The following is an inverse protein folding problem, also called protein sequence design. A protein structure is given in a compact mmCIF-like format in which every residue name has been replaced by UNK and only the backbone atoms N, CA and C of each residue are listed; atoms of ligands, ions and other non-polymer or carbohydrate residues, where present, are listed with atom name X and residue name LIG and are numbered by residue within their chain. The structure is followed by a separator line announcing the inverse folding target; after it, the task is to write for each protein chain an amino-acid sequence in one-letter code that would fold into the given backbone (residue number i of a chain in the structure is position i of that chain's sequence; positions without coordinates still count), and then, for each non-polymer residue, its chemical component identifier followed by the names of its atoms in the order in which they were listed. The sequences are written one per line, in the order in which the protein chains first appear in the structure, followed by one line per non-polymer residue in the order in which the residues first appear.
data_IF_374308360102
#
_entry.id   IF_374308360102
#
_cell.length_a   1.000
_cell.length_b   1.000
_cell.length_c   1.000
_cell.angle_alpha   90.00
_cell.angle_beta   90.00
_cell.angle_gamma   90.00
#
_symmetry.space_group_name_H-M   'P 1'
#
loop_
_entity.id
_entity.type
_entity.pdbx_description
1 polymer ?
#
# COMPACT_ATOMS: atom_id res chain seq x y z
N UNK A 1 39.75 -70.53 -26.76
CA UNK A 1 39.03 -70.40 -28.11
C UNK A 1 37.80 -69.42 -28.02
N UNK A 2 37.99 -68.06 -28.41
CA UNK A 2 37.10 -67.29 -28.89
C UNK A 2 35.60 -66.85 -28.01
N UNK A 3 35.88 -65.44 -28.18
CA UNK A 3 35.27 -64.34 -28.77
C UNK A 3 35.64 -62.95 -28.32
N UNK A 4 37.05 -61.96 -28.30
CA UNK A 4 36.69 -60.31 -28.06
C UNK A 4 35.74 -59.93 -29.24
N UNK A 5 35.08 -59.10 -29.05
CA UNK A 5 34.24 -58.34 -30.31
C UNK A 5 33.34 -57.26 -29.69
N UNK A 6 33.33 -56.34 -28.86
CA UNK A 6 32.90 -54.91 -29.49
C UNK A 6 33.76 -53.92 -29.09
N UNK A 7 35.06 -53.62 -29.57
CA UNK A 7 35.55 -52.00 -29.80
C UNK A 7 34.64 -51.02 -30.64
N UNK A 8 34.30 -49.98 -30.00
CA UNK A 8 34.05 -48.87 -30.62
C UNK A 8 32.31 -48.65 -29.62
N UNK A 9 32.16 -47.71 -28.49
CA UNK A 9 32.35 -46.33 -28.88
C UNK A 9 32.27 -45.33 -27.38
N UNK A 10 32.73 -44.39 -27.80
CA UNK A 10 32.59 -42.94 -26.34
C UNK A 10 33.34 -43.23 -25.43
N UNK A 11 35.28 -43.04 -25.68
CA UNK A 11 35.88 -41.66 -25.00
C UNK A 11 35.12 -40.43 -25.44
N UNK A 12 35.40 -39.14 -24.66
CA UNK A 12 35.10 -37.76 -25.19
C UNK A 12 34.06 -37.22 -23.90
N UNK A 13 34.50 -36.96 -22.88
CA UNK A 13 34.60 -35.32 -22.79
C UNK A 13 34.75 -34.47 -21.14
N UNK A 14 35.67 -35.13 -20.38
CA UNK A 14 35.70 -34.48 -19.07
C UNK A 14 36.19 -33.04 -19.63
N UNK A 15 36.22 -32.08 -19.19
CA UNK A 15 36.08 -30.36 -19.19
C UNK A 15 35.09 -29.95 -19.85
N UNK A 16 33.94 -29.11 -18.99
CA UNK A 16 33.82 -28.06 -18.73
C UNK A 16 33.20 -27.68 -17.74
N UNK A 17 34.08 -27.85 -16.61
CA UNK A 17 33.76 -26.93 -15.12
C UNK A 17 33.95 -25.05 -15.50
N UNK A 18 32.96 -24.63 -14.50
CA UNK A 18 33.12 -23.41 -14.78
C UNK A 18 33.10 -22.73 -15.88
N UNK A 19 31.92 -22.24 -16.40
CA UNK A 19 31.47 -20.67 -16.76
C UNK A 19 29.91 -20.92 -17.09
N UNK A 20 29.33 -20.83 -16.32
CA UNK A 20 27.76 -19.75 -17.16
C UNK A 20 26.95 -19.45 -15.59
N UNK A 21 27.53 -18.99 -14.50
CA UNK A 21 27.13 -18.52 -13.03
C UNK A 21 27.51 -17.28 -12.91
N UNK A 22 27.94 -16.34 -13.89
CA UNK A 22 27.87 -15.13 -14.12
C UNK A 22 27.08 -14.13 -15.16
N UNK A 23 25.95 -14.58 -14.94
CA UNK A 23 25.40 -14.11 -15.90
C UNK A 23 23.73 -13.61 -15.77
N UNK A 24 23.52 -13.75 -14.79
CA UNK A 24 22.11 -13.20 -14.04
C UNK A 24 21.62 -12.05 -12.92
N UNK A 25 23.10 -11.49 -12.77
CA UNK A 25 23.40 -10.11 -12.57
C UNK A 25 23.52 -8.86 -13.16
N UNK A 26 23.14 -9.34 -14.41
CA UNK A 26 23.34 -8.29 -15.39
C UNK A 26 22.41 -7.17 -15.69
N UNK A 27 20.83 -7.10 -15.29
CA UNK A 27 19.78 -6.46 -15.85
C UNK A 27 19.15 -5.80 -14.59
N UNK A 28 19.89 -5.65 -13.38
CA UNK A 28 19.34 -4.75 -12.42
C UNK A 28 20.81 -4.83 -11.29
N UNK A 29 21.40 -4.24 -10.92
CA UNK A 29 21.98 -4.10 -9.72
C UNK A 29 21.09 -3.93 -8.88
N UNK A 30 21.37 -5.36 -7.61
CA UNK A 30 20.58 -4.85 -6.72
C UNK A 30 20.51 -4.07 -6.19
N UNK A 31 19.19 -3.51 -5.56
CA UNK A 31 19.33 -1.98 -4.77
C UNK A 31 19.51 -2.25 -3.33
N UNK A 32 20.82 -2.76 -3.37
CA UNK A 32 21.50 -2.99 -1.66
C UNK A 32 21.06 -1.71 -1.29
N UNK A 33 21.01 -1.88 0.30
CA UNK A 33 20.72 -0.74 1.12
C UNK A 33 21.94 0.01 1.05
N UNK A 34 22.91 0.28 0.27
CA UNK A 34 24.04 0.91 0.23
C UNK A 34 24.09 2.18 -0.82
N UNK A 35 22.61 2.88 -0.92
CA UNK A 35 22.42 3.75 -1.88
C UNK A 35 22.39 4.96 -1.51
N UNK A 36 23.21 6.32 -1.54
CA UNK A 36 23.63 7.49 -0.96
C UNK A 36 21.84 7.75 -1.56
N UNK A 37 21.54 8.35 -0.66
CA UNK A 37 19.75 8.99 -0.45
C UNK A 37 19.99 10.04 0.47
N UNK A 38 19.02 11.34 -0.01
CA UNK A 38 18.38 12.56 0.64
C UNK A 38 17.58 11.90 1.49
N UNK A 39 17.40 12.23 2.40
CA UNK A 39 16.44 12.01 3.47
C UNK A 39 15.18 13.08 3.98
N UNK A 40 16.34 14.07 4.12
CA UNK A 40 15.89 15.20 4.11
C UNK A 40 16.46 16.55 4.95
N UNK A 41 16.06 17.33 5.40
CA UNK A 41 16.74 18.82 5.49
C UNK A 41 16.98 18.29 6.98
N UNK A 42 18.04 19.00 7.63
CA UNK A 42 18.13 18.72 9.42
C UNK A 42 17.93 20.31 9.70
N UNK A 43 18.30 21.80 8.75
CA UNK A 43 17.86 22.37 9.30
C UNK A 43 18.20 23.19 7.67
N UNK A 44 18.18 24.92 7.57
CA UNK A 44 18.16 25.42 6.43
C UNK A 44 20.03 25.67 5.55
N UNK A 45 20.80 24.82 6.07
CA UNK A 45 21.97 25.08 5.84
C UNK A 45 22.53 23.07 5.89
N UNK A 46 21.93 22.58 6.01
CA UNK A 46 22.57 21.27 6.42
C UNK A 46 21.56 20.14 5.56
N UNK A 47 21.89 18.79 4.65
CA UNK A 47 21.01 18.40 4.35
C UNK A 47 21.43 16.53 5.23
N UNK A 48 20.01 15.51 5.01
CA UNK A 48 20.62 14.52 5.70
C UNK A 48 20.34 13.29 4.64
N UNK A 49 21.59 13.17 4.57
CA UNK A 49 22.06 12.11 3.24
C UNK A 49 22.32 10.66 3.97
N UNK A 50 21.58 9.54 3.98
CA UNK A 50 22.12 8.36 4.32
C UNK A 50 23.09 7.59 3.37
N UNK A 51 24.34 6.94 4.07
CA UNK A 51 25.07 6.76 3.17
C UNK A 51 25.78 5.45 4.35
N UNK A 52 26.65 4.78 3.59
CA UNK A 52 27.14 3.53 4.13
C UNK A 52 28.69 3.53 4.81
N UNK A 53 28.93 3.63 6.22
CA UNK A 53 30.31 3.33 6.73
C UNK A 53 31.07 2.34 6.14
N UNK A 54 32.57 2.46 6.50
CA UNK A 54 33.53 1.94 5.79
C UNK A 54 33.45 0.15 5.94
N UNK A 55 32.45 -0.32 6.85
CA UNK A 55 32.63 -1.71 7.18
C UNK A 55 30.58 -1.92 6.80
N UNK A 56 30.42 -0.94 5.74
CA UNK A 56 29.11 -1.04 4.89
C UNK A 56 28.04 -1.05 5.43
N UNK A 57 27.76 -0.59 7.10
CA UNK A 57 26.34 -0.45 7.42
C UNK A 57 25.71 1.31 7.23
N UNK A 58 24.88 0.66 7.04
CA UNK A 58 24.00 2.51 6.78
C UNK A 58 24.01 2.94 7.94
N UNK A 59 24.68 4.30 7.66
CA UNK A 59 24.41 5.65 8.33
C UNK A 59 23.98 6.80 7.85
N UNK A 60 23.58 7.37 9.08
CA UNK A 60 22.91 8.67 8.57
C UNK A 60 23.96 10.02 9.06
N UNK A 61 23.74 10.66 7.73
CA UNK A 61 25.23 12.00 7.99
C UNK A 61 24.31 13.62 7.79
N UNK A 62 24.57 14.88 8.79
CA UNK A 62 24.60 15.68 8.34
C UNK A 62 25.42 16.40 7.60
N UNK A 63 24.94 16.91 6.33
CA UNK A 63 25.64 17.58 5.35
C UNK A 63 26.05 18.84 4.80
N UNK A 64 26.61 19.50 5.65
CA UNK A 64 26.72 20.97 5.45
C UNK A 64 27.07 21.43 3.85
N UNK A 65 25.84 22.27 3.62
CA UNK A 65 25.32 22.43 2.20
C UNK A 65 27.12 23.46 1.41
N UNK A 66 27.87 24.27 2.68
CA UNK A 66 28.44 24.92 1.61
C UNK A 66 29.86 24.58 1.65
N UNK A 67 30.31 23.75 2.35
CA UNK A 67 31.34 23.02 2.76
C UNK A 67 31.69 21.39 2.34
N UNK A 68 30.57 20.92 2.16
CA UNK A 68 30.21 19.76 1.85
C UNK A 68 30.71 18.41 3.22
N UNK A 69 31.02 19.37 4.17
CA UNK A 69 31.41 18.34 5.76
C UNK A 69 30.34 17.71 6.55
N UNK A 70 30.66 16.84 6.05
CA UNK A 70 29.48 15.51 7.49
C UNK A 70 29.85 15.27 8.52
N UNK A 71 28.82 15.27 9.33
CA UNK A 71 28.94 14.86 10.70
C UNK A 71 27.93 13.52 10.80
N UNK A 72 28.51 11.84 11.23
CA UNK A 72 27.15 10.97 11.64
C UNK A 72 26.13 11.61 12.65
N UNK A 73 25.07 11.27 12.08
CA UNK A 73 23.85 11.36 13.50
C UNK A 73 22.71 10.50 13.56
N UNK A 74 22.58 10.43 14.49
CA UNK A 74 21.26 9.34 14.88
C UNK A 74 19.79 9.60 14.58
N UNK A 75 19.60 8.98 13.95
CA UNK A 75 17.90 8.84 13.08
C UNK A 75 17.13 9.70 14.26
N UNK A 76 17.01 10.13 14.15
CA UNK A 76 15.49 10.60 15.17
C UNK A 76 14.02 9.70 14.61
N UNK A 77 13.64 9.07 15.91
CA UNK A 77 12.34 8.30 15.57
C UNK A 77 11.35 9.31 15.29
N UNK A 78 10.33 9.47 14.14
CA UNK A 78 9.43 9.38 14.35
C UNK A 78 8.15 9.52 14.96
N UNK A 79 7.04 9.75 15.06
CA UNK A 79 5.93 9.73 15.53
C UNK A 79 5.18 8.07 15.24
N UNK A 80 5.67 7.96 13.64
CA UNK A 80 5.22 7.03 13.14
C UNK A 80 6.06 6.03 13.67
N UNK A 81 7.10 6.01 13.87
CA UNK A 81 8.35 4.92 14.22
C UNK A 81 7.78 4.86 16.12
N UNK A 82 7.87 5.56 17.18
CA UNK A 82 7.31 5.23 18.34
C UNK A 82 6.04 5.01 18.33
N UNK A 83 4.93 4.85 17.44
CA UNK A 83 3.31 4.29 17.25
C UNK A 83 3.74 2.69 17.04
N UNK A 84 4.48 2.63 15.77
CA UNK A 84 5.12 1.40 15.07
C UNK A 84 5.69 0.51 16.23
N UNK A 85 6.87 0.79 17.40
CA UNK A 85 7.33 0.38 18.08
C UNK A 85 6.32 -0.43 19.42
N UNK A 86 5.61 0.45 19.57
CA UNK A 86 4.65 0.22 20.72
C UNK A 86 3.15 -0.63 20.43
N UNK A 87 2.90 -1.31 19.19
CA UNK A 87 2.45 -2.17 18.86
C UNK A 87 2.67 -3.75 19.12
N UNK A 88 1.58 -4.91 19.43
CA UNK A 88 2.06 -5.65 20.06
C UNK A 88 2.95 -6.48 18.87
N UNK A 89 4.22 -7.69 19.21
CA UNK A 89 4.68 -8.50 18.77
C UNK A 89 4.10 -8.83 17.03
N UNK A 90 4.67 -8.70 16.45
CA UNK A 90 4.21 -9.27 15.20
C UNK A 90 3.34 -8.35 14.82
N UNK A 91 2.91 -7.30 14.71
CA UNK A 91 2.10 -6.50 14.44
C UNK A 91 3.04 -5.40 13.98
N UNK A 92 3.13 -4.82 12.58
CA UNK A 92 3.78 -3.47 12.14
C UNK A 92 3.06 -2.74 11.42
N UNK A 93 2.88 -1.22 11.33
CA UNK A 93 2.59 -0.41 10.65
C UNK A 93 2.69 -0.50 9.20
N UNK A 94 2.21 -1.03 8.42
CA UNK A 94 2.25 -1.04 6.78
C UNK A 94 2.47 0.05 6.25
N UNK A 95 2.60 0.27 4.96
CA UNK A 95 2.54 1.40 4.17
C UNK A 95 0.92 2.18 3.54
N UNK A 96 0.20 1.40 3.96
CA UNK A 96 -0.97 1.48 3.62
C UNK A 96 -2.08 1.89 4.76
N UNK A 97 -1.09 1.99 6.03
CA UNK A 97 -2.25 1.77 7.13
C UNK A 97 -2.27 3.36 7.36
N UNK A 98 -3.32 3.65 7.68
CA UNK A 98 -4.05 5.16 8.39
C UNK A 98 -3.69 5.26 9.36
N UNK A 99 -2.76 6.30 9.55
CA UNK A 99 -2.19 6.97 10.97
C UNK A 99 -3.28 8.05 11.77
N UNK A 100 -3.81 8.66 12.75
CA UNK A 100 -4.26 9.44 13.32
C UNK A 100 -3.70 11.14 12.83
N UNK A 101 -4.96 12.45 13.18
CA UNK A 101 -3.93 13.03 12.51
C UNK A 101 -2.52 13.41 13.60
N UNK A 102 -2.76 13.22 15.09
CA UNK A 102 -2.48 13.45 15.71
C UNK A 102 -0.93 12.57 16.24
N UNK A 103 -1.25 11.51 15.37
CA UNK A 103 0.10 10.25 14.91
C UNK A 103 -0.06 9.56 16.51
N UNK A 104 -0.88 9.64 17.09
CA UNK A 104 -1.29 8.30 18.38
C UNK A 104 -1.73 7.12 18.46
N UNK A 105 -2.66 6.77 16.71
CA UNK A 105 -3.12 5.95 16.36
C UNK A 105 -3.24 5.87 15.35
N UNK A 106 -3.55 4.15 15.07
CA UNK A 106 -3.24 3.64 13.47
C UNK A 106 -5.01 2.72 13.51
N UNK A 107 -4.97 3.27 12.64
CA UNK A 107 -6.24 1.78 11.88
C UNK A 107 -5.29 1.13 10.76
N UNK A 108 -5.84 -0.24 10.25
CA UNK A 108 -5.20 -1.17 9.40
C UNK A 108 -5.82 -2.10 9.26
N UNK A 109 -6.15 -2.69 8.31
CA UNK A 109 -7.23 -4.03 7.86
C UNK A 109 -6.38 -5.04 8.11
N UNK A 110 -6.74 -6.16 9.07
CA UNK A 110 -6.23 -7.74 9.17
C UNK A 110 -7.98 -8.43 9.18
N UNK A 111 -7.65 -9.53 8.13
CA UNK A 111 -8.73 -10.74 8.21
C UNK A 111 -10.08 -9.56 7.59
N UNK A 112 -10.14 -8.99 6.28
CA UNK A 112 -10.96 -7.99 5.80
C UNK A 112 -11.33 -7.10 6.94
N UNK A 113 -11.28 -6.37 8.18
CA UNK A 113 -11.19 -6.40 9.50
C UNK A 113 -10.85 -4.58 9.70
N UNK A 114 -11.25 -3.87 9.99
CA UNK A 114 -10.80 -2.66 10.96
C UNK A 114 -9.73 -3.20 11.88
N UNK A 115 -8.84 -2.81 12.67
CA UNK A 115 -7.99 -2.83 13.64
C UNK A 115 -7.48 -1.69 13.61
N UNK A 116 -7.87 -1.27 14.76
CA UNK A 116 -7.37 0.06 15.74
C UNK A 116 -6.58 -0.43 16.96
N UNK A 117 -5.21 0.90 16.86
CA UNK A 117 -4.45 0.98 17.98
C UNK A 117 -3.85 2.23 18.34
N UNK A 118 -4.16 2.47 19.86
CA UNK A 118 -3.80 3.64 20.25
C UNK A 118 -2.66 3.89 20.99
N UNK A 119 -1.65 4.66 20.74
CA UNK A 119 -0.57 4.62 22.24
C UNK A 119 -0.95 4.42 23.47
N UNK A 120 -0.34 3.27 23.79
CA UNK A 120 -0.35 2.86 25.62
C UNK A 120 -1.26 2.35 25.69
N UNK A 121 -1.90 1.88 24.47
CA UNK A 121 -3.20 0.25 24.52
C UNK A 121 -2.01 -0.80 24.91
N UNK A 122 -2.99 -1.35 25.94
CA UNK A 122 -2.32 -3.67 25.75
C UNK A 122 -2.13 -4.20 24.35
N UNK A 123 -3.64 -3.80 23.80
CA UNK A 123 -4.17 -4.66 22.89
C UNK A 123 -4.78 -3.91 21.70
N UNK A 124 -4.89 -4.36 20.46
CA UNK A 124 -5.47 -4.18 19.29
C UNK A 124 -7.02 -4.49 19.94
N UNK A 125 -7.95 -3.05 19.00
CA UNK A 125 -9.60 -3.50 19.32
C UNK A 125 -9.73 -3.57 17.73
N UNK A 126 -10.49 -4.91 17.69
CA UNK A 126 -11.60 -4.91 16.38
C UNK A 126 -12.54 -4.30 16.35
N UNK A 127 -12.69 -3.42 15.38
CA UNK A 127 -13.89 -2.00 15.28
C UNK A 127 -14.91 -3.11 14.34
N UNK A 128 -14.73 -3.98 13.34
CA UNK A 128 -15.74 -4.86 12.45
C UNK A 128 -15.68 -5.84 12.52
N UNK A 129 -16.64 -6.79 12.14
CA UNK A 129 -16.63 -8.02 11.83
C UNK A 129 -17.59 -8.19 11.14
N UNK A 130 -17.03 -8.28 9.49
CA UNK A 130 -17.71 -8.13 8.16
C UNK A 130 -17.31 -9.27 7.47
N UNK A 131 -17.96 -10.38 6.64
CA UNK A 131 -17.60 -11.04 5.53
C UNK A 131 -16.77 -10.41 4.57
N UNK A 132 -16.99 -8.86 4.20
CA UNK A 132 -16.64 -8.52 2.97
C UNK A 132 -15.55 -7.30 3.62
N UNK A 133 -14.05 -7.47 2.66
CA UNK A 133 -13.40 -6.23 3.19
C UNK A 133 -13.44 -4.83 3.54
N UNK A 134 -13.50 -4.41 4.28
CA UNK A 134 -13.15 -2.81 4.59
C UNK A 134 -11.93 -2.52 3.83
N UNK A 135 -11.97 -1.52 3.20
CA UNK A 135 -10.65 -0.42 2.37
C UNK A 135 -10.59 0.77 2.22
N UNK A 136 -9.38 1.40 2.18
CA UNK A 136 -9.38 3.05 1.94
C UNK A 136 -9.89 3.97 3.12
N UNK A 137 -9.68 3.46 4.30
CA UNK A 137 -9.56 3.72 5.81
C UNK A 137 -8.54 5.73 5.88
N UNK A 138 -9.54 5.91 6.23
CA UNK A 138 -8.89 7.54 6.88
C UNK A 138 -9.68 8.02 7.96
N UNK A 139 -9.10 8.79 8.81
CA UNK A 139 -9.62 9.25 10.00
C UNK A 139 -10.07 10.63 9.81
N UNK A 140 -11.07 10.91 10.53
CA UNK A 140 -11.60 12.59 10.27
C UNK A 140 -10.80 13.55 11.05
N UNK A 141 -10.91 14.39 10.53
CA UNK A 141 -9.21 15.40 10.96
C UNK A 141 -9.27 15.79 13.04
N UNK A 142 -10.45 15.54 13.74
CA UNK A 142 -10.16 15.07 14.83
C UNK A 142 -9.66 14.15 15.76
N UNK A 143 -9.37 12.98 14.48
CA UNK A 143 -9.16 11.71 14.91
C UNK A 143 -10.47 10.82 15.68
N UNK A 144 -11.44 11.31 15.60
CA UNK A 144 -12.64 10.71 16.24
C UNK A 144 -13.52 9.93 15.50
N UNK A 145 -13.68 9.81 14.99
CA UNK A 145 -14.30 8.61 13.48
C UNK A 145 -13.40 7.99 12.16
N UNK A 146 -13.68 7.34 11.37
CA UNK A 146 -12.59 6.63 10.76
C UNK A 146 -13.77 6.50 9.65
N UNK A 147 -13.76 6.81 8.19
CA UNK A 147 -14.31 6.85 7.19
C UNK A 147 -13.28 5.30 6.47
N UNK A 148 -14.24 5.09 5.64
CA UNK A 148 -13.59 4.27 4.63
C UNK A 148 -14.86 3.34 3.64
N UNK A 149 -14.57 2.35 3.15
CA UNK A 149 -15.34 1.67 2.00
C UNK A 149 -15.50 0.14 2.41
N UNK A 150 -16.43 -0.11 2.11
CA UNK A 150 -16.84 -1.79 2.16
C UNK A 150 -18.17 -1.88 0.98
N UNK A 151 -18.03 -2.85 0.49
CA UNK A 151 -18.72 -3.26 -0.80
C UNK A 151 -19.02 -2.18 -1.80
N UNK A 152 -18.16 -1.28 -2.02
CA UNK A 152 -18.39 0.30 -2.98
C UNK A 152 -19.19 0.86 -2.47
N UNK A 153 -19.66 0.71 -0.70
CA UNK A 153 -20.87 2.07 -0.50
C UNK A 153 -19.43 2.67 0.67
N UNK A 154 -19.70 3.78 0.97
CA UNK A 154 -19.66 4.64 2.08
C UNK A 154 -19.74 4.59 3.29
N UNK A 155 -19.05 4.24 4.52
CA UNK A 155 -19.08 4.10 5.94
C UNK A 155 -18.40 4.97 6.76
N UNK A 156 -18.68 4.82 7.81
CA UNK A 156 -18.07 5.79 9.05
C UNK A 156 -17.90 4.86 10.49
N UNK A 157 -16.85 4.70 10.67
CA UNK A 157 -17.04 4.46 12.59
C UNK A 157 -16.85 5.43 13.33
N UNK A 158 -17.83 5.60 13.99
CA UNK A 158 -17.52 6.50 15.06
C UNK A 158 -16.57 5.96 16.33
N UNK A 159 -15.40 6.37 16.76
CA UNK A 159 -14.64 5.37 17.97
C UNK A 159 -15.20 5.44 19.08
N UNK A 160 -16.16 6.92 19.18
CA UNK A 160 -16.30 7.18 21.00
C UNK A 160 -17.79 6.17 21.25
N UNK A 161 -18.42 6.43 20.35
CA UNK A 161 -19.94 5.37 19.79
C UNK A 161 -19.75 4.33 19.79
N UNK A 162 -18.52 3.64 19.19
CA UNK A 162 -18.26 2.27 19.16
C UNK A 162 -19.19 1.91 17.70
N UNK A 163 -19.71 2.44 17.06
CA UNK A 163 -21.31 1.98 15.76
C UNK A 163 -20.28 2.46 14.51
N UNK A 164 -20.86 1.83 13.78
CA UNK A 164 -20.65 2.03 12.50
C UNK A 164 -22.18 2.64 11.39
N UNK A 165 -21.68 3.50 10.64
CA UNK A 165 -23.00 3.74 10.32
C UNK A 165 -22.22 3.87 8.70
N UNK A 166 -23.07 3.35 7.95
CA UNK A 166 -23.41 3.11 6.52
C UNK A 166 -23.82 4.70 5.78
N UNK A 167 -23.12 5.24 5.05
CA UNK A 167 -23.39 6.68 4.40
C UNK A 167 -24.20 6.77 3.37
N UNK A 168 -23.54 6.03 2.27
CA UNK A 168 -24.68 5.63 1.12
C UNK A 168 -25.09 4.01 0.81
N UNK A 169 -26.05 4.10 -0.12
CA UNK A 169 -26.89 2.32 -0.03
C UNK A 169 -26.98 1.89 -1.36
N UNK A 170 -26.93 2.54 -2.54
CA UNK A 170 -27.03 2.17 -3.55
C UNK A 170 -25.62 1.60 -4.67
N UNK A 171 -24.51 1.32 -3.62
CA UNK A 171 -23.73 0.24 -4.56
C UNK A 171 -23.67 -0.81 -4.99
N UNK A 172 -23.07 -1.31 -6.28
CA UNK A 172 -23.60 -2.33 -7.33
C UNK A 172 -22.20 -2.86 -7.47
N UNK A 173 -22.06 -4.12 -8.45
CA UNK A 173 -21.36 -4.22 -8.81
C UNK A 173 -20.55 -2.92 -10.13
N UNK A 174 -21.77 -2.30 -10.66
CA UNK A 174 -21.04 -1.04 -11.30
C UNK A 174 -21.54 0.13 -10.68
N UNK A 175 -22.03 0.57 -9.53
CA UNK A 175 -21.78 1.83 -8.61
C UNK A 175 -21.16 1.85 -7.41
N UNK A 176 -20.19 2.78 -7.43
CA UNK A 176 -19.11 3.03 -6.71
C UNK A 176 -19.39 4.22 -5.79
N UNK A 177 -19.28 4.29 -4.70
CA UNK A 177 -19.49 6.01 -3.35
C UNK A 177 -18.30 5.50 -2.52
N UNK A 178 -17.71 6.71 -2.61
CA UNK A 178 -16.57 7.14 -2.44
C UNK A 178 -15.09 6.09 -2.61
N UNK A 179 -15.61 5.03 -3.42
CA UNK A 179 -14.39 4.20 -4.08
C UNK A 179 -14.63 4.46 -5.42
N UNK A 180 -13.15 4.99 -5.49
CA UNK A 180 -12.84 5.35 -7.38
C UNK A 180 -12.91 3.82 -8.21
N UNK A 181 -13.34 4.34 -9.37
CA UNK A 181 -13.27 3.55 -10.68
C UNK A 181 -11.66 3.24 -11.00
N UNK A 182 -11.65 2.50 -11.61
CA UNK A 182 -9.99 2.14 -12.16
C UNK A 182 -9.09 3.07 -12.88
N UNK A 183 -10.16 3.97 -13.18
CA UNK A 183 -9.58 4.87 -14.54
C UNK A 183 -9.49 6.02 -13.51
N UNK A 184 -9.92 6.15 -12.91
CA UNK A 184 -10.18 7.63 -12.20
C UNK A 184 -8.86 7.19 -11.29
N UNK A 185 -8.80 6.14 -9.59
CA UNK A 185 -8.11 5.68 -9.31
C UNK A 185 -6.29 5.80 -10.19
N UNK A 186 -6.01 5.48 -11.53
CA UNK A 186 -4.57 5.46 -12.20
C UNK A 186 -4.42 7.16 -12.94
N UNK A 187 -5.66 7.25 -13.39
CA UNK A 187 -5.12 8.46 -14.35
C UNK A 187 -5.61 9.81 -13.90
N UNK A 188 -6.28 10.15 -12.69
CA UNK A 188 -7.39 11.15 -12.22
C UNK A 188 -6.99 11.55 -10.78
N UNK A 189 -7.13 10.81 -9.85
CA UNK A 189 -6.45 10.63 -8.08
C UNK A 189 -5.10 10.48 -7.56
N UNK A 190 -5.04 9.37 -9.02
CA UNK A 190 -3.38 8.73 -8.78
C UNK A 190 -3.68 7.81 -7.82
N UNK A 191 -2.83 6.94 -8.01
CA UNK A 191 -2.31 5.65 -6.85
C UNK A 191 -2.17 6.02 -5.26
N UNK A 192 -1.49 7.06 -4.78
CA UNK A 192 -1.96 7.74 -3.78
C UNK A 192 -3.02 7.67 -3.16
N UNK A 193 -4.24 7.85 -3.66
CA UNK A 193 -5.36 7.40 -3.12
C UNK A 193 -5.87 6.50 -2.58
N UNK A 194 -5.28 5.22 -3.55
CA UNK A 194 -5.80 4.24 -2.83
C UNK A 194 -6.79 3.51 -3.23
N UNK A 195 -7.90 4.30 -4.55
CA UNK A 195 -8.87 4.05 -4.35
C UNK A 195 -9.78 4.58 -3.15
N UNK A 196 -9.22 5.64 -3.01
CA UNK A 196 -10.18 6.18 -1.77
C UNK A 196 -11.08 7.95 -2.57
N UNK A 197 -11.99 8.18 -3.04
CA UNK A 197 -12.96 9.04 -3.83
C UNK A 197 -13.71 9.60 -2.89
N UNK A 198 -13.36 9.74 -1.31
CA UNK A 198 -14.28 11.03 -0.41
C UNK A 198 -13.14 11.45 0.45
N UNK A 199 -13.54 12.49 0.98
CA UNK A 199 -12.48 13.75 1.57
C UNK A 199 -13.84 14.08 2.64
N UNK A 200 -13.06 14.30 3.85
CA UNK A 200 -13.64 14.85 5.35
C UNK A 200 -13.71 15.99 5.13
N UNK A 201 -14.90 17.03 5.52
CA UNK A 201 -14.95 18.31 5.74
C UNK A 201 -13.87 18.73 6.92
N UNK A 202 -13.00 20.32 7.22
CA UNK A 202 -12.38 19.83 7.89
C UNK A 202 -12.93 20.32 9.57
N UNK A 203 -14.03 19.95 9.54
CA UNK A 203 -14.60 20.24 10.83
C UNK A 203 -15.00 18.82 11.36
N UNK A 204 -15.11 17.63 10.39
CA UNK A 204 -15.66 16.29 10.67
C UNK A 204 -17.30 15.92 10.63
N UNK A 205 -17.54 17.04 10.09
CA UNK A 205 -19.31 16.67 9.91
C UNK A 205 -19.90 16.58 8.86
N UNK A 206 -19.34 15.96 8.02
CA UNK A 206 -19.38 15.94 6.50
C UNK A 206 -18.55 15.29 5.77
N UNK A 207 -18.87 14.28 4.59
CA UNK A 207 -17.78 13.66 3.85
C UNK A 207 -17.87 14.42 2.28
N UNK A 208 -17.45 14.83 1.75
CA UNK A 208 -17.63 14.92 0.00
C UNK A 208 -16.88 13.39 -0.50
N UNK A 209 -17.75 12.84 -1.11
CA UNK A 209 -17.64 11.78 -1.89
C UNK A 209 -17.85 11.88 -3.79
N UNK A 210 -17.47 10.80 -4.35
CA UNK A 210 -17.59 10.95 -6.01
C UNK A 210 -18.67 9.40 -5.86
N UNK A 211 -19.79 9.48 -6.80
CA UNK A 211 -20.41 8.44 -6.94
C UNK A 211 -20.10 8.25 -8.31
N UNK A 212 -19.68 7.06 -8.95
CA UNK A 212 -19.30 6.68 -10.28
C UNK A 212 -20.21 5.51 -10.64
N UNK A 213 -20.58 5.85 -11.66
CA UNK A 213 -21.04 4.83 -13.04
C UNK A 213 -20.62 3.97 -13.71
N UNK A 214 -20.49 2.82 -13.48
CA UNK A 214 -19.39 1.80 -14.46
C UNK A 214 -20.28 1.19 -15.66
N UNK A 215 -21.87 1.42 -15.56
CA UNK A 215 -22.75 0.32 -16.08
C UNK A 215 -22.49 0.67 -17.76
N UNK A 216 -22.04 1.53 -18.53
CA UNK A 216 -21.53 1.33 -19.50
C UNK A 216 -20.20 1.70 -20.20
N UNK A 217 -19.08 1.56 -19.04
CA UNK A 217 -17.80 1.04 -19.29
C UNK A 217 -17.87 -0.06 -19.56
N UNK A 218 -17.19 -0.71 -21.23
CA UNK A 218 -16.71 -1.79 -21.15
C UNK A 218 -16.27 -2.29 -20.35
N UNK A 219 -15.92 -4.20 -20.10
CA UNK A 219 -15.45 -4.56 -19.06
C UNK A 219 -14.31 -5.51 -20.21
N UNK A 220 -13.15 -5.09 -19.45
CA UNK A 220 -11.59 -5.82 -19.86
C UNK A 220 -11.52 -7.15 -18.58
N UNK A 221 -11.28 -8.13 -19.65
CA UNK A 221 -10.46 -9.48 -19.03
C UNK A 221 -9.27 -9.95 -19.05
N UNK A 222 -8.76 -10.08 -17.71
CA UNK A 222 -7.80 -10.09 -17.45
C UNK A 222 -7.51 -11.56 -16.85
N UNK A 223 -5.92 -12.06 -17.62
CA UNK A 223 -6.03 -13.63 -16.85
C UNK A 223 -4.90 -13.00 -15.65
N UNK A 224 -5.36 -13.57 -14.36
CA UNK A 224 -4.25 -13.16 -13.28
C UNK A 224 -3.36 -14.69 -12.97
N UNK A 225 -2.23 -14.82 -12.91
CA UNK A 225 -1.50 -16.14 -12.52
C UNK A 225 -0.68 -15.97 -11.54
N UNK A 226 -0.71 -14.90 -10.28
CA UNK A 226 -0.03 -14.48 -9.12
C UNK A 226 -0.79 -15.07 -8.01
N UNK A 227 -1.91 -15.68 -8.25
CA UNK A 227 -2.17 -16.55 -7.19
C UNK A 227 -1.81 -17.88 -7.15
N UNK A 228 -1.19 -18.66 -5.54
CA UNK A 228 -0.48 -19.64 -5.38
C UNK A 228 -1.27 -21.06 -6.01
N UNK A 229 -2.55 -20.74 -6.03
CA UNK A 229 -3.51 -22.31 -6.92
C UNK A 229 -3.50 -21.97 -8.20
N UNK A 230 -2.25 -20.92 -8.59
CA UNK A 230 -2.84 -20.36 -10.25
C UNK A 230 -2.02 -21.46 -11.30
N UNK A 231 -2.27 -22.99 -11.14
CA UNK A 231 -1.97 -24.20 -12.03
C UNK A 231 -3.05 -23.65 -13.06
N UNK A 232 -4.07 -23.16 -12.80
CA UNK A 232 -5.21 -22.81 -14.22
C UNK A 232 -5.64 -21.81 -14.34
N UNK A 233 -4.86 -20.53 -13.78
CA UNK A 233 -5.26 -18.92 -13.60
C UNK A 233 -6.51 -18.49 -13.10
N UNK A 234 -7.20 -17.39 -13.10
CA UNK A 234 -8.06 -16.92 -12.53
C UNK A 234 -8.68 -16.02 -13.32
N UNK A 235 -9.41 -15.81 -13.99
CA UNK A 235 -10.33 -13.88 -14.69
C UNK A 235 -10.51 -13.08 -13.87
N UNK A 236 -9.92 -11.81 -14.21
CA UNK A 236 -10.51 -10.73 -13.34
C UNK A 236 -11.01 -9.99 -14.86
N UNK A 237 -12.42 -9.67 -13.99
CA UNK A 237 -13.42 -8.38 -14.89
C UNK A 237 -13.26 -7.10 -14.53
N UNK A 238 -12.94 -6.25 -15.14
CA UNK A 238 -12.74 -4.92 -15.12
C UNK A 238 -13.52 -3.91 -15.90
N UNK A 239 -14.31 -2.71 -15.21
CA UNK A 239 -14.73 -2.35 -15.87
C UNK A 239 -13.26 -0.94 -16.30
N UNK A 240 -13.10 -0.65 -17.87
CA UNK A 240 -12.21 -0.20 -18.41
C UNK A 240 -12.59 0.11 -20.19
N UNK A 241 -12.69 1.59 -20.05
CA UNK A 241 -12.85 2.48 -20.99
C UNK A 241 -11.00 2.10 -21.86
N UNK A 242 -11.19 2.06 -22.86
CA UNK A 242 -10.42 2.20 -23.94
C UNK A 242 -10.68 3.58 -24.64
N UNK A 243 -9.53 4.47 -25.15
CA UNK A 243 -9.50 5.60 -26.17
C UNK A 243 -10.99 5.52 -27.01
N UNK A 244 -11.82 6.45 -27.14
CA UNK A 244 -13.39 6.14 -27.88
C UNK A 244 -14.17 5.07 -27.15
N UNK A 245 -14.17 4.31 -25.76
CA UNK A 245 -15.06 3.57 -25.28
C UNK A 245 -15.73 5.07 -24.27
N UNK A 246 -17.35 4.94 -23.85
CA UNK A 246 -17.90 5.38 -23.34
C UNK A 246 -16.83 5.41 -21.17
N UNK A 247 -16.87 6.89 -20.90
CA UNK A 247 -16.57 7.01 -20.02
C UNK A 247 -17.30 6.50 -18.27
N UNK A 248 -17.01 6.31 -17.00
CA UNK A 248 -17.90 6.35 -16.12
C UNK A 248 -18.48 7.64 -15.86
N UNK A 249 -19.96 7.45 -16.09
CA UNK A 249 -20.57 8.87 -15.44
C UNK A 249 -20.10 9.04 -13.93
N UNK A 250 -19.65 10.39 -13.21
CA UNK A 250 -19.50 10.88 -12.29
C UNK A 250 -20.46 12.29 -11.85
N UNK A 251 -20.78 11.60 -10.35
CA UNK A 251 -21.13 12.53 -9.77
C UNK A 251 -20.31 12.64 -8.27
N UNK A 252 -20.81 14.34 -7.73
CA UNK A 252 -19.98 14.23 -6.42
C UNK A 252 -21.55 14.65 -5.07
N UNK A 253 -21.34 14.17 -3.79
CA UNK A 253 -22.03 13.95 -3.10
C UNK A 253 -21.56 14.71 -2.08
N UNK A 254 -22.50 15.14 -0.93
CA UNK A 254 -22.50 15.72 0.18
C UNK A 254 -23.02 14.50 1.24
N UNK A 255 -22.01 13.76 1.95
CA UNK A 255 -23.10 12.77 3.40
C UNK A 255 -22.37 13.03 4.54
N UNK A 256 -23.84 13.90 5.14
CA UNK A 256 -23.98 14.52 6.52
C UNK A 256 -23.24 13.07 7.36
N UNK A 257 -22.71 13.33 8.69
CA UNK A 257 -22.56 12.56 9.46
C UNK A 257 -23.46 12.77 10.33
N UNK A 258 -24.81 12.29 11.24
CA UNK A 258 -25.61 12.50 12.09
C UNK A 258 -24.66 12.27 13.33
N UNK A 259 -25.10 13.11 14.12
CA UNK A 259 -24.41 13.21 15.12
C UNK A 259 -25.83 12.55 16.11
N UNK A 260 -25.50 11.74 17.16
CA UNK A 260 -26.04 11.28 17.80
C UNK A 260 -26.85 12.15 19.05
#
# INVERSE_FOLDING_TARGET
MKNDNFCRRLLILTTVLFISLTLINAQRPGQSGSQVRVTGWADDSHLLLQNVDVGGKPVLQSVDLRTGKSVTVSPQKTERDILNESLPAGVMIGFNDAVSPDSKSVVFVRDNDLYFFTLGAKELKRLTSDEVPEVNARFSPDGSKIAYTKNKDLYVYDLSAGREIRLTHDASDRIYNGYASWVYMEEILGRPSRYAAFWWAPDGSKIAYLRTDESEVPIFTLNRLDEPDGIHGKLEQVPYPKTGDPNPKVKMGIAEIATA
#
